data_IF_465843404359
#
_entry.id   IF_465843404359
#
_cell.length_a   1.000
_cell.length_b   1.000
_cell.length_c   1.000
_cell.angle_alpha   90.00
_cell.angle_beta   90.00
_cell.angle_gamma   90.00
#
_symmetry.space_group_name_H-M   'P 1'
#
loop_
_entity.id
_entity.type
_entity.pdbx_description
1 polymer ?
#
# COMPACT_ATOMS: atom_id res chain seq x y z
N UNK A 1 7.05 -2.85 -34.38
CA UNK A 1 7.91 -3.55 -33.49
C UNK A 1 6.75 -3.39 -31.70
N UNK A 2 6.50 -4.76 -31.29
CA UNK A 2 6.04 -5.33 -30.01
C UNK A 2 6.90 -4.36 -29.17
N UNK A 3 5.60 -3.54 -28.25
CA UNK A 3 6.36 -3.38 -27.11
C UNK A 3 5.53 -4.00 -25.87
N UNK A 4 5.81 -5.53 -25.93
CA UNK A 4 4.96 -6.60 -24.92
C UNK A 4 5.87 -5.94 -23.15
N UNK A 5 3.96 -5.56 -22.44
CA UNK A 5 4.12 -5.12 -21.52
C UNK A 5 3.52 -6.12 -21.11
N UNK A 6 4.21 -7.00 -19.82
CA UNK A 6 4.31 -8.14 -19.18
C UNK A 6 3.78 -7.60 -17.64
N UNK A 7 2.07 -7.36 -18.23
CA UNK A 7 1.42 -6.84 -16.70
C UNK A 7 0.14 -7.52 -17.44
N UNK A 8 -0.65 -8.60 -16.39
CA UNK A 8 -1.96 -8.85 -16.94
C UNK A 8 -2.84 -7.44 -16.60
N UNK A 9 -3.27 -7.26 -17.32
CA UNK A 9 -4.58 -5.88 -17.03
C UNK A 9 -5.37 -6.64 -16.01
N UNK A 10 -5.21 -6.35 -15.12
CA UNK A 10 -6.72 -6.98 -13.91
C UNK A 10 -7.91 -7.05 -14.52
N UNK A 11 -8.13 -8.33 -14.59
CA UNK A 11 -9.63 -8.02 -15.37
C UNK A 11 -10.36 -6.84 -14.28
N UNK A 12 -11.78 -5.82 -16.15
CA UNK A 12 -12.08 -4.76 -15.21
C UNK A 12 -13.32 -5.27 -14.15
N UNK A 13 -13.38 -6.12 -13.64
CA UNK A 13 -14.10 -6.62 -12.21
C UNK A 13 -13.66 -5.29 -10.99
N UNK A 14 -14.13 -4.55 -11.31
CA UNK A 14 -14.07 -3.51 -9.87
C UNK A 14 -14.06 -3.93 -8.95
N UNK A 15 -12.59 -4.14 -8.43
CA UNK A 15 -12.13 -4.24 -6.48
C UNK A 15 -12.62 -2.64 -6.76
N UNK A 16 -13.53 -2.47 -5.98
CA UNK A 16 -13.84 -1.25 -5.48
C UNK A 16 -12.49 -0.56 -4.85
N UNK A 17 -11.24 -0.26 -5.40
CA UNK A 17 -10.63 0.91 -4.24
C UNK A 17 -11.43 2.12 -4.10
N UNK A 18 -12.86 2.20 -3.87
CA UNK A 18 -12.95 3.27 -3.44
C UNK A 18 -12.80 3.84 -1.66
N UNK A 19 -11.88 4.45 -1.89
CA UNK A 19 -11.35 5.18 -0.69
C UNK A 19 -13.52 5.50 0.06
N UNK A 20 -14.25 4.88 0.47
CA UNK A 20 -15.53 5.09 0.90
C UNK A 20 -15.46 7.21 1.64
N UNK A 21 -16.32 7.26 1.01
CA UNK A 21 -16.55 8.79 0.34
C UNK A 21 -17.02 9.45 2.27
N UNK A 22 -17.21 8.87 2.88
CA UNK A 22 -17.90 9.88 3.65
C UNK A 22 -17.39 9.31 5.06
N UNK A 23 -16.02 9.77 5.44
CA UNK A 23 -15.24 9.84 6.41
C UNK A 23 -15.25 11.48 7.00
N UNK A 24 -16.26 11.45 7.78
CA UNK A 24 -16.02 12.64 8.73
C UNK A 24 -15.24 12.38 10.02
N UNK A 25 -14.30 11.30 10.22
CA UNK A 25 -13.43 11.02 11.43
C UNK A 25 -12.19 10.76 10.79
N UNK A 26 -11.58 11.58 11.24
CA UNK A 26 -9.76 11.31 10.55
C UNK A 26 -9.12 9.47 11.26
N UNK A 27 -9.75 9.11 12.46
CA UNK A 27 -9.49 7.75 13.07
C UNK A 27 -9.83 6.76 11.85
N UNK A 28 -10.81 7.05 11.15
CA UNK A 28 -11.55 6.27 9.78
C UNK A 28 -10.90 6.17 8.65
N UNK A 29 -10.18 7.50 8.32
CA UNK A 29 -9.14 7.03 7.62
C UNK A 29 -8.23 6.50 7.72
N UNK A 30 -7.31 6.75 8.86
CA UNK A 30 -5.74 6.44 9.34
C UNK A 30 -6.05 5.19 9.52
N UNK A 31 -7.31 4.49 9.96
CA UNK A 31 -7.65 3.15 9.89
C UNK A 31 -7.25 2.24 8.25
N UNK A 32 -7.87 3.06 7.75
CA UNK A 32 -8.32 2.54 6.07
C UNK A 32 -7.14 2.61 5.42
N UNK A 33 -6.15 3.69 5.93
CA UNK A 33 -4.60 3.44 5.43
C UNK A 33 -3.94 2.57 5.31
N UNK A 34 -3.84 2.21 7.31
CA UNK A 34 -3.47 0.96 7.58
C UNK A 34 -3.79 -0.27 6.87
N UNK A 35 -4.64 -0.40 6.87
CA UNK A 35 -5.09 -1.31 6.10
C UNK A 35 -4.92 -1.41 4.78
N UNK A 36 -4.42 -0.52 3.76
CA UNK A 36 -4.39 -0.31 2.42
C UNK A 36 -2.86 -0.73 2.55
N UNK A 37 -2.23 -0.10 3.38
CA UNK A 37 -0.80 -0.72 3.69
C UNK A 37 -0.33 -1.66 3.55
N UNK A 38 -0.89 -2.38 4.90
CA UNK A 38 -0.58 -3.73 4.77
C UNK A 38 -1.54 -5.00 4.18
N UNK A 39 -2.06 -4.39 3.34
CA UNK A 39 -2.19 -5.23 1.92
C UNK A 39 -1.16 -5.10 0.88
N UNK A 40 -0.52 -3.91 1.01
CA UNK A 40 0.43 -3.82 0.20
C UNK A 40 2.45 -4.44 0.38
N UNK A 41 2.07 -4.24 1.70
CA UNK A 41 3.00 -5.09 2.41
C UNK A 41 3.18 -6.82 1.99
N UNK A 42 2.10 -7.23 2.10
CA UNK A 42 1.67 -8.81 2.49
C UNK A 42 1.88 -9.08 0.97
N UNK A 43 1.20 -8.40 -0.28
CA UNK A 43 1.88 -8.67 -1.41
C UNK A 43 2.93 -8.80 -1.92
N UNK A 44 3.65 -7.50 -1.31
CA UNK A 44 5.11 -7.72 -1.76
C UNK A 44 6.06 -8.80 -1.39
N UNK A 45 5.96 -9.11 0.47
CA UNK A 45 6.23 -9.95 0.78
C UNK A 45 6.33 -11.65 -0.38
N UNK A 46 4.54 -11.62 -0.35
CA UNK A 46 4.32 -12.95 -1.17
C UNK A 46 5.29 -12.88 -2.56
N UNK A 47 5.43 -11.36 -3.19
CA UNK A 47 5.80 -11.56 -4.56
C UNK A 47 7.28 -11.68 -4.40
N UNK A 48 8.24 -10.90 -3.31
CA UNK A 48 9.67 -11.96 -2.73
C UNK A 48 9.57 -13.15 -2.87
N UNK A 49 8.53 -13.86 -2.36
CA UNK A 49 8.88 -15.21 -2.03
C UNK A 49 8.53 -16.00 -2.92
N UNK A 50 8.04 -15.51 -4.10
CA UNK A 50 7.64 -16.89 -5.42
C UNK A 50 8.35 -16.26 -6.62
N UNK A 51 9.34 -14.67 -6.48
CA UNK A 51 9.97 -14.55 -8.03
C UNK A 51 11.33 -15.28 -7.79
N UNK A 52 11.53 -15.90 -8.98
CA UNK A 52 13.10 -16.37 -9.09
C UNK A 52 14.15 -15.68 -9.78
N UNK A 53 13.27 -14.51 -10.07
CA UNK A 53 14.36 -13.22 -10.96
C UNK A 53 14.61 -12.14 -9.70
N UNK A 54 16.81 -12.19 -9.87
CA UNK A 54 16.80 -10.92 -8.53
C UNK A 54 16.36 -9.49 -9.09
N UNK A 55 16.32 -9.33 -10.38
CA UNK A 55 15.51 -7.83 -10.36
C UNK A 55 14.06 -7.82 -9.49
N UNK A 56 13.05 -8.79 -9.79
CA UNK A 56 11.80 -8.65 -9.48
C UNK A 56 12.32 -9.07 -7.97
N UNK A 57 12.56 -9.54 -7.14
CA UNK A 57 13.15 -9.71 -5.41
C UNK A 57 13.52 -8.58 -4.89
N UNK A 58 14.21 -7.60 -5.82
CA UNK A 58 14.95 -6.41 -5.35
C UNK A 58 13.74 -5.31 -5.67
N UNK A 59 13.25 -5.24 -6.57
CA UNK A 59 11.79 -4.57 -6.82
C UNK A 59 10.73 -5.01 -5.56
N UNK A 60 9.91 -6.11 -5.34
CA UNK A 60 9.56 -6.33 -4.21
C UNK A 60 10.02 -6.15 -2.74
N UNK A 61 11.34 -6.24 -2.23
CA UNK A 61 11.70 -5.18 -0.89
C UNK A 61 11.38 -4.25 -1.15
N UNK A 62 11.86 -3.12 -2.22
CA UNK A 62 11.58 -1.65 -2.34
C UNK A 62 10.37 -1.00 -1.85
N UNK A 63 9.58 -2.13 -2.54
CA UNK A 63 7.59 -2.21 -2.29
C UNK A 63 7.87 -2.35 -0.76
N UNK A 64 8.27 -3.38 0.04
CA UNK A 64 8.30 -3.65 1.11
C UNK A 64 9.40 -2.31 1.96
N UNK A 65 9.71 -2.09 1.74
CA UNK A 65 10.51 -0.62 2.64
C UNK A 65 9.43 0.29 2.64
N UNK A 66 8.97 0.98 1.81
CA UNK A 66 8.33 2.10 1.01
C UNK A 66 7.08 1.53 1.78
N UNK A 67 5.94 0.32 2.03
CA UNK A 67 5.09 0.57 3.35
C UNK A 67 5.16 0.35 4.06
N UNK A 68 6.21 0.09 4.55
CA UNK A 68 6.83 -0.06 5.93
C UNK A 68 7.16 1.56 6.20
N UNK A 69 7.66 2.52 5.84
CA UNK A 69 8.13 3.73 5.82
C UNK A 69 6.50 4.69 5.81
N UNK A 70 5.85 4.39 4.76
CA UNK A 70 4.18 4.77 5.21
C UNK A 70 3.14 4.81 6.04
N UNK A 71 3.51 3.29 6.59
CA UNK A 71 3.19 3.07 8.01
C UNK A 71 3.33 3.95 8.98
N UNK A 72 4.89 3.93 9.33
CA UNK A 72 5.57 5.00 10.16
C UNK A 72 5.60 5.84 9.77
N UNK A 73 5.17 7.24 8.45
CA UNK A 73 4.51 7.92 8.31
C UNK A 73 3.30 8.51 8.80
N UNK A 74 1.97 7.67 8.52
CA UNK A 74 1.05 8.01 9.60
C UNK A 74 0.34 7.26 10.58
N UNK A 75 1.40 6.80 11.04
CA UNK A 75 1.35 7.17 12.80
C UNK A 75 1.97 8.57 13.19
N UNK A 76 2.84 8.82 12.30
CA UNK A 76 3.43 10.49 12.91
C UNK A 76 2.52 11.06 12.78
N UNK A 77 1.49 11.45 12.00
CA UNK A 77 0.89 12.17 11.53
C UNK A 77 -0.51 12.46 12.33
N UNK A 78 -0.93 10.95 12.51
CA UNK A 78 -1.77 10.68 14.25
C UNK A 78 -1.31 11.15 15.17
N UNK A 79 -0.35 11.32 15.32
CA UNK A 79 0.39 11.27 17.37
C UNK A 79 0.67 12.88 17.16
N UNK A 80 1.18 13.72 16.09
CA UNK A 80 1.22 14.57 16.26
C UNK A 80 -0.25 15.93 15.79
N UNK A 81 -1.20 15.40 15.26
CA UNK A 81 -2.58 15.60 15.36
C UNK A 81 -3.15 15.44 16.41
N UNK A 82 -3.06 14.24 17.66
CA UNK A 82 -3.06 14.26 19.18
C UNK A 82 -2.73 15.34 19.96
N UNK A 83 -1.38 15.44 19.56
CA UNK A 83 -0.56 16.70 20.54
C UNK A 83 -0.96 18.58 20.38
N UNK A 84 -1.53 18.77 19.19
CA UNK A 84 -2.05 20.24 18.77
C UNK A 84 -3.82 20.24 18.82
N UNK A 85 -4.17 19.36 19.12
CA UNK A 85 -5.91 19.53 20.35
C UNK A 85 -6.07 19.74 21.75
N UNK A 86 -4.94 19.75 22.83
CA UNK A 86 -4.51 19.90 23.66
C UNK A 86 -4.18 21.64 23.96
#
# INVERSE_FOLDING_TARGET
>A
MSSDIPFPAPNAGKVPFAVEKDFHDLRGLFHQLNNQLGIILANAELLESRLESKDAVVRAGHIVSSAVEAIALADNIRDHKGRSGE
#
